data_IF_528486584365
#
_entry.id   IF_528486584365
#
_cell.length_a   1.000
_cell.length_b   1.000
_cell.length_c   1.000
_cell.angle_alpha   90.00
_cell.angle_beta   90.00
_cell.angle_gamma   90.00
#
_symmetry.space_group_name_H-M   'P 1'
#
loop_
_entity.id
_entity.type
_entity.pdbx_description
1 polymer ?
#
# COMPACT_ATOMS: atom_id res chain seq x y z
N UNK A 1 18.90 -10.93 -3.60
CA UNK A 1 19.30 -9.83 -1.97
C UNK A 1 20.49 -8.82 -2.88
N UNK A 2 19.83 -7.55 -2.18
CA UNK A 2 20.60 -6.82 -2.34
C UNK A 2 20.48 -5.47 -1.64
N UNK A 3 21.63 -4.87 -0.78
CA UNK A 3 21.12 -3.65 0.34
C UNK A 3 21.90 -2.59 -0.81
N UNK A 4 20.82 -1.33 -0.24
CA UNK A 4 21.07 -0.57 -1.24
C UNK A 4 22.47 0.45 -0.91
N UNK A 5 22.56 1.01 -1.88
CA UNK A 5 23.72 2.12 -1.31
C UNK A 5 23.13 3.65 -1.23
N UNK A 6 22.34 3.68 -1.33
CA UNK A 6 21.39 5.45 -1.49
C UNK A 6 20.49 5.00 -0.69
N UNK A 7 19.48 6.27 -0.77
CA UNK A 7 18.35 6.51 0.63
C UNK A 7 16.72 5.61 -0.52
N UNK A 8 16.82 5.61 -1.53
CA UNK A 8 15.85 5.31 -2.35
C UNK A 8 16.08 4.01 -3.30
N UNK A 9 15.54 3.28 -3.71
CA UNK A 9 15.75 1.87 -4.72
C UNK A 9 15.79 2.84 -6.43
N UNK A 10 15.19 3.99 -6.96
CA UNK A 10 14.94 4.55 -8.02
C UNK A 10 17.06 5.19 -8.12
N UNK A 11 17.67 5.57 -7.13
CA UNK A 11 18.53 6.25 -6.67
C UNK A 11 19.87 4.83 -6.73
N UNK A 12 19.40 4.42 -6.74
CA UNK A 12 20.87 3.08 -6.82
C UNK A 12 20.71 2.03 -8.31
N UNK A 13 21.42 2.72 -8.51
CA UNK A 13 21.76 1.61 -10.00
C UNK A 13 21.97 0.71 -10.23
N UNK A 14 22.29 0.30 -9.47
CA UNK A 14 22.51 -1.34 -9.37
C UNK A 14 21.06 -2.30 -9.31
N UNK A 15 20.83 -1.24 -8.12
CA UNK A 15 18.72 -1.95 -7.76
C UNK A 15 18.05 -2.02 -8.84
N UNK A 16 17.87 -0.70 -9.37
CA UNK A 16 17.66 -0.43 -10.42
C UNK A 16 17.73 -1.65 -11.83
N UNK A 17 19.14 -1.69 -12.34
CA UNK A 17 19.43 -3.07 -13.21
C UNK A 17 18.80 -4.15 -12.88
N UNK A 18 19.42 -4.79 -11.21
CA UNK A 18 19.08 -5.86 -10.95
C UNK A 18 17.02 -5.78 -11.07
N UNK A 19 16.26 -5.22 -11.07
CA UNK A 19 15.26 -5.14 -11.09
C UNK A 19 14.87 -5.27 -12.53
N UNK A 20 15.03 -4.27 -13.18
CA UNK A 20 14.85 -3.89 -15.01
C UNK A 20 15.09 -5.70 -15.41
N UNK A 21 16.30 -6.45 -15.15
CA UNK A 21 16.73 -7.78 -15.82
C UNK A 21 15.73 -8.55 -15.53
N UNK A 22 15.76 -8.58 -13.83
CA UNK A 22 14.68 -9.83 -13.38
C UNK A 22 13.18 -9.43 -13.90
N UNK A 23 12.62 -8.41 -13.99
CA UNK A 23 11.50 -8.16 -14.48
C UNK A 23 11.68 -8.30 -16.39
N UNK A 24 12.55 -8.52 -16.81
CA UNK A 24 12.71 -8.91 -18.39
C UNK A 24 12.91 -9.92 -18.79
N UNK A 25 13.86 -11.05 -17.78
CA UNK A 25 13.78 -12.17 -18.22
C UNK A 25 12.45 -12.87 -17.43
N UNK A 26 11.96 -12.96 -16.55
CA UNK A 26 10.58 -13.65 -15.55
C UNK A 26 9.78 -12.98 -16.20
N UNK A 27 8.48 -14.30 -16.08
CA UNK A 27 7.04 -13.84 -16.48
C UNK A 27 6.34 -12.72 -15.64
N UNK A 28 7.11 -14.04 -14.08
CA UNK A 28 6.51 -13.64 -12.49
C UNK A 28 7.78 -12.47 -11.72
N UNK A 29 7.73 -11.93 -10.91
CA UNK A 29 8.80 -10.96 -10.29
C UNK A 29 8.64 -10.49 -9.10
N UNK A 30 9.10 -11.21 -7.88
CA UNK A 30 8.55 -10.44 -6.47
C UNK A 30 9.63 -9.74 -5.98
N UNK A 31 9.15 -8.58 -5.54
CA UNK A 31 10.14 -7.65 -5.16
C UNK A 31 9.73 -7.35 -3.62
N UNK A 32 10.37 -7.80 -2.79
CA UNK A 32 10.32 -7.25 -1.49
C UNK A 32 11.08 -5.83 -1.13
N UNK A 33 10.63 -4.90 -0.48
CA UNK A 33 11.00 -3.86 -0.14
C UNK A 33 10.61 -2.86 0.71
N UNK A 34 11.41 -2.20 1.64
CA UNK A 34 10.44 -2.23 2.95
C UNK A 34 9.43 -0.51 2.45
N UNK A 35 8.99 -0.32 3.44
CA UNK A 35 8.04 1.03 3.50
C UNK A 35 9.16 2.28 3.22
N UNK A 36 9.10 3.32 2.82
CA UNK A 36 9.61 4.43 2.24
C UNK A 36 10.55 4.28 1.92
N UNK A 37 11.00 3.21 0.96
CA UNK A 37 11.86 3.03 0.13
C UNK A 37 12.02 3.50 -1.07
N UNK A 38 11.27 4.07 -1.61
CA UNK A 38 10.66 4.91 -3.18
C UNK A 38 10.33 3.70 -3.86
N UNK A 39 9.32 2.63 -3.86
CA UNK A 39 9.00 2.14 -4.68
C UNK A 39 7.86 2.71 -5.76
N UNK A 40 7.10 3.69 -5.35
CA UNK A 40 6.30 4.38 -6.49
C UNK A 40 7.18 4.64 -7.69
N UNK A 41 8.12 5.96 -7.27
CA UNK A 41 8.77 6.61 -7.95
C UNK A 41 9.88 5.61 -8.66
N UNK A 42 10.33 4.46 -8.32
CA UNK A 42 11.10 3.17 -9.46
C UNK A 42 10.20 2.95 -9.86
N UNK A 43 9.09 2.85 -9.90
CA UNK A 43 7.87 2.45 -11.05
C UNK A 43 7.82 3.39 -12.17
N UNK A 44 8.17 4.42 -11.74
CA UNK A 44 7.78 5.48 -13.40
C UNK A 44 9.32 5.43 -13.79
N UNK A 45 10.56 5.03 -13.23
CA UNK A 45 11.69 4.74 -13.73
C UNK A 45 11.47 3.49 -14.84
N UNK A 46 10.61 2.40 -14.49
CA UNK A 46 10.98 1.21 -14.93
C UNK A 46 9.50 1.43 -16.11
N UNK A 47 8.67 1.74 -16.24
CA UNK A 47 7.82 2.48 -17.34
C UNK A 47 8.72 3.44 -18.45
N UNK A 48 9.49 4.25 -18.14
CA UNK A 48 10.97 4.93 -18.87
C UNK A 48 11.07 4.11 -19.77
N UNK A 49 11.85 3.31 -18.82
CA UNK A 49 12.75 1.87 -19.40
C UNK A 49 12.41 0.83 -20.18
N UNK A 50 11.35 0.30 -19.82
CA UNK A 50 10.79 -0.75 -20.70
C UNK A 50 9.85 0.18 -21.89
N UNK A 51 9.56 1.35 -21.96
CA UNK A 51 8.77 1.70 -23.11
C UNK A 51 7.54 1.19 -23.20
N UNK A 52 6.98 0.75 -21.68
CA UNK A 52 5.41 0.16 -22.31
C UNK A 52 4.65 0.96 -21.13
N UNK A 53 3.76 0.64 -21.12
CA UNK A 53 2.18 1.30 -19.88
C UNK A 53 2.42 0.20 -19.01
N UNK A 54 2.64 0.70 -17.46
CA UNK A 54 2.03 0.32 -16.35
C UNK A 54 0.73 0.06 -15.71
N UNK A 55 0.59 -1.00 -15.68
CA UNK A 55 -1.35 -0.90 -14.52
C UNK A 55 -0.57 -1.50 -13.09
N UNK A 56 -0.90 -0.15 -12.48
CA UNK A 56 -0.37 -0.81 -10.86
C UNK A 56 -2.01 -0.59 -10.01
N UNK A 57 -1.70 -2.24 -9.84
CA UNK A 57 -3.03 -2.74 -9.05
C UNK A 57 -2.75 -2.96 -7.41
N UNK A 58 -3.63 -1.91 -6.67
CA UNK A 58 -3.32 -1.85 -5.44
C UNK A 58 -4.38 -2.11 -4.41
N UNK A 59 -4.36 -2.16 -3.26
CA UNK A 59 -5.46 -3.09 -2.59
C UNK A 59 -7.24 -1.99 -2.42
N UNK A 60 -6.76 -0.83 -2.37
CA UNK A 60 -7.83 0.29 -1.96
C UNK A 60 -7.72 1.53 -2.98
N UNK A 61 -9.35 2.14 -3.40
CA UNK A 61 -9.51 3.27 -3.56
C UNK A 61 -8.66 4.23 -2.81
N UNK A 62 -8.45 4.53 -1.84
CA UNK A 62 -7.27 5.86 -1.10
C UNK A 62 -6.31 5.65 -1.39
N UNK A 63 -5.49 4.37 -1.19
CA UNK A 63 -4.50 4.00 -2.13
C UNK A 63 -4.00 4.59 -3.65
N UNK A 64 -4.95 4.14 -4.25
CA UNK A 64 -5.40 4.44 -5.79
C UNK A 64 -5.12 5.73 -5.94
N UNK A 65 -6.21 6.69 -5.39
CA UNK A 65 -6.00 7.87 -5.40
C UNK A 65 -4.81 8.91 -5.15
N UNK A 66 -4.30 8.65 -3.88
CA UNK A 66 -3.21 8.73 -3.19
C UNK A 66 -2.04 8.86 -4.00
N UNK A 67 -1.60 7.63 -4.62
CA UNK A 67 -0.77 7.40 -5.67
C UNK A 67 -0.87 8.20 -6.94
N UNK A 68 -1.97 7.96 -7.79
CA UNK A 68 -2.41 8.85 -9.12
C UNK A 68 -1.84 10.51 -8.88
N UNK A 69 -2.50 10.93 -7.80
CA UNK A 69 -2.15 12.07 -7.75
C UNK A 69 -1.12 13.04 -7.30
N UNK A 70 -0.52 11.66 -6.51
CA UNK A 70 1.27 11.82 -6.34
C UNK A 70 1.92 11.74 -7.54
N UNK A 71 1.60 11.15 -8.34
CA UNK A 71 2.18 10.97 -10.05
C UNK A 71 1.72 12.15 -10.94
N UNK A 72 0.52 12.60 -10.87
CA UNK A 72 0.17 13.70 -12.17
C UNK A 72 1.03 14.85 -11.44
N UNK A 73 1.37 15.07 -10.19
CA UNK A 73 1.52 16.54 -9.34
C UNK A 73 2.93 16.73 -9.32
N UNK A 74 3.60 15.10 -9.01
CA UNK A 74 5.47 15.40 -8.89
C UNK A 74 6.11 15.27 -9.99
N UNK A 75 5.67 14.47 -11.35
CA UNK A 75 6.18 14.03 -12.25
C UNK A 75 5.92 14.01 -13.50
N UNK A 76 4.92 15.17 -13.88
CA UNK A 76 4.16 15.28 -14.87
C UNK A 76 4.10 13.88 -16.06
N UNK A 77 3.72 13.03 -15.65
CA UNK A 77 3.41 11.76 -16.11
C UNK A 77 2.14 11.80 -16.61
N UNK A 78 1.37 11.09 -18.02
CA UNK A 78 0.25 10.69 -18.10
C UNK A 78 -0.52 9.63 -17.44
N UNK A 79 -1.47 9.25 -16.67
CA UNK A 79 -1.77 8.95 -15.32
C UNK A 79 -3.09 8.93 -15.83
N UNK A 80 -4.23 7.64 -15.55
CA UNK A 80 -5.35 7.17 -15.03
C UNK A 80 -5.73 6.56 -14.23
N UNK A 81 -7.12 6.80 -13.55
CA UNK A 81 -7.59 6.38 -12.48
C UNK A 81 -8.48 5.71 -12.50
N UNK A 82 -8.50 4.33 -12.34
CA UNK A 82 -9.67 3.43 -12.95
C UNK A 82 -10.01 2.38 -11.36
N UNK A 83 -11.34 2.93 -10.77
CA UNK A 83 -11.78 2.41 -9.58
C UNK A 83 -13.01 2.80 -9.38
N UNK A 84 -13.63 2.00 -8.13
CA UNK A 84 -15.29 1.80 -8.27
C UNK A 84 -15.82 2.87 -7.85
N UNK A 85 -16.98 3.03 -8.40
CA UNK A 85 -18.06 4.16 -8.17
C UNK A 85 -17.70 5.81 -9.13
N UNK A 86 -16.37 5.93 -9.34
CA UNK A 86 -16.74 6.53 -10.53
C UNK A 86 -17.36 6.20 -11.90
N UNK A 87 -18.35 7.49 -11.63
CA UNK A 87 -19.26 7.39 -13.13
C UNK A 87 -18.40 8.08 -13.76
N UNK A 88 -19.19 7.85 -15.29
CA UNK A 88 -18.24 8.52 -16.29
C UNK A 88 -16.67 8.39 -16.73
N UNK A 89 -16.02 7.66 -15.98
CA UNK A 89 -14.64 7.03 -16.45
C UNK A 89 -15.00 6.21 -17.58
N UNK A 90 -14.30 7.24 -18.42
CA UNK A 90 -14.01 6.28 -20.24
C UNK A 90 -12.92 5.37 -19.84
N UNK A 91 -13.21 4.21 -19.93
CA UNK A 91 -11.87 3.05 -19.79
C UNK A 91 -10.86 3.05 -20.77
N UNK A 92 -11.65 3.11 -22.05
CA UNK A 92 -11.15 3.43 -23.00
C UNK A 92 -10.44 4.27 -23.59
N UNK A 93 -10.78 5.22 -23.46
CA UNK A 93 -10.17 6.80 -23.53
C UNK A 93 -8.61 7.05 -22.63
N UNK A 94 -8.67 6.48 -21.39
CA UNK A 94 -7.69 6.00 -20.46
C UNK A 94 -6.98 5.07 -20.28
N UNK A 95 -6.87 3.77 -21.39
CA UNK A 95 -6.23 2.95 -21.38
C UNK A 95 -4.84 3.39 -22.25
N UNK A 96 -4.90 4.63 -22.47
CA UNK A 96 -3.54 5.28 -23.97
C UNK A 96 -2.58 5.93 -23.08
N UNK A 97 -2.58 6.21 -21.59
CA UNK A 97 -1.43 6.85 -21.00
C UNK A 97 -0.73 5.97 -20.47
N UNK A 98 0.74 6.55 -20.01
CA UNK A 98 1.74 5.93 -19.41
C UNK A 98 1.29 5.03 -17.99
N UNK A 99 0.81 5.34 -17.09
CA UNK A 99 0.53 4.79 -15.65
C UNK A 99 -1.11 4.19 -15.61
N UNK A 100 -1.70 3.32 -15.31
CA UNK A 100 -2.70 3.29 -15.08
C UNK A 100 -3.28 2.89 -13.69
N UNK A 101 -3.69 3.66 -12.29
CA UNK A 101 -3.77 3.04 -11.12
C UNK A 101 -5.33 2.44 -10.63
N UNK A 102 -5.24 1.47 -10.84
CA UNK A 102 -6.66 0.61 -10.74
C UNK A 102 -6.76 -0.18 -8.76
N UNK A 103 -7.74 -0.35 -8.47
CA UNK A 103 -8.00 -1.10 -7.31
C UNK A 103 -8.23 -2.49 -7.90
N UNK A 104 -7.67 -4.05 -7.61
CA UNK A 104 -7.94 -5.27 -7.54
C UNK A 104 -9.15 -5.33 -7.75
N UNK A 105 -10.21 -5.26 -7.42
CA UNK A 105 -11.61 -5.24 -7.44
C UNK A 105 -11.95 -4.73 -8.81
N UNK A 106 -11.26 -3.33 -9.31
CA UNK A 106 -11.89 -2.78 -10.73
C UNK A 106 -10.73 -3.06 -12.01
N UNK A 107 -9.74 -4.01 -11.71
CA UNK A 107 -8.81 -4.92 -12.86
C UNK A 107 -9.88 -5.70 -14.09
N UNK A 108 -11.24 -6.08 -13.45
CA UNK A 108 -12.34 -6.53 -14.57
C UNK A 108 -12.61 -5.67 -15.80
N UNK A 109 -12.32 -4.44 -15.30
CA UNK A 109 -12.67 -3.05 -16.37
C UNK A 109 -11.43 -2.80 -17.53
N UNK A 110 -10.33 -3.34 -17.23
CA UNK A 110 -9.33 -3.19 -18.40
C UNK A 110 -9.81 -4.16 -19.22
N UNK A 111 -9.78 -3.72 -20.68
CA UNK A 111 -9.79 -4.75 -21.49
C UNK A 111 -8.18 -5.22 -22.48
N UNK A 112 -7.38 -3.99 -22.46
CA UNK A 112 -5.55 -4.84 -22.66
C UNK A 112 -4.85 -4.61 -22.07
N UNK A 113 -4.22 -6.27 -21.71
CA UNK A 113 -3.10 -6.24 -20.86
C UNK A 113 -1.74 -6.23 -20.95
N UNK A 114 -2.36 -7.37 -22.51
CA UNK A 114 -1.33 -8.45 -22.84
C UNK A 114 0.41 -7.51 -23.21
N UNK A 115 0.32 -6.27 -23.85
CA UNK A 115 1.45 -5.80 -24.18
C UNK A 115 2.49 -4.77 -22.48
N UNK A 116 0.94 -4.80 -21.49
CA UNK A 116 1.72 -4.36 -20.30
C UNK A 116 2.28 -4.59 -18.92
N UNK A 117 2.74 -4.00 -18.56
CA UNK A 117 3.37 -5.13 -17.36
C UNK A 117 2.70 -4.63 -15.91
N UNK A 118 1.89 -5.67 -15.73
CA UNK A 118 1.05 -5.22 -14.17
C UNK A 118 1.88 -5.44 -13.03
N UNK A 119 1.70 -4.50 -12.51
CA UNK A 119 2.81 -4.24 -10.84
C UNK A 119 1.16 -4.04 -9.54
N UNK A 120 1.66 -5.12 -8.81
CA UNK A 120 0.33 -5.66 -8.08
C UNK A 120 1.16 -5.30 -6.24
N UNK A 121 0.71 -3.97 -6.19
CA UNK A 121 1.07 -3.26 -5.08
C UNK A 121 0.38 -4.00 -3.60
N UNK A 122 0.93 -4.18 -2.49
CA UNK A 122 0.77 -5.03 -1.25
C UNK A 122 0.18 -6.43 -1.73
N UNK A 123 1.19 -7.24 -2.73
CA UNK A 123 0.66 -8.66 -2.90
C UNK A 123 0.19 -9.39 -2.14
N UNK A 124 0.63 -9.22 -0.49
CA UNK A 124 0.74 -10.05 0.61
C UNK A 124 -0.89 -10.18 0.85
N UNK A 125 -1.60 -8.48 0.88
CA UNK A 125 -2.68 -8.48 1.50
C UNK A 125 -3.55 -9.67 0.18
N UNK A 126 -3.21 -9.98 -0.72
CA UNK A 126 -4.37 -10.86 -1.75
C UNK A 126 -4.50 -12.46 -1.34
N UNK A 127 -4.31 -12.67 0.05
CA UNK A 127 -4.44 -13.96 0.68
C UNK A 127 -6.10 -14.13 1.48
N UNK A 128 -6.09 -12.48 1.31
CA UNK A 128 -7.58 -12.21 2.28
C UNK A 128 -8.66 -13.39 1.58
N UNK A 129 -9.13 -14.02 2.21
CA UNK A 129 -10.41 -14.93 1.49
C UNK A 129 -12.00 -14.05 1.83
N UNK A 130 -12.31 -13.11 1.99
CA UNK A 130 -13.69 -12.47 2.33
C UNK A 130 -14.28 -12.66 0.41
N UNK A 131 -15.30 -12.96 0.74
CA UNK A 131 -15.20 -13.09 -0.89
C UNK A 131 -15.31 -11.86 -1.89
N UNK A 132 -15.37 -10.86 -1.40
CA UNK A 132 -15.44 -9.51 -2.44
C UNK A 132 -13.96 -9.67 -3.00
N UNK A 133 -12.65 -10.42 -2.18
CA UNK A 133 -11.58 -10.54 -2.57
C UNK A 133 -11.27 -11.50 -3.01
N UNK A 134 -12.14 -12.69 -2.99
CA UNK A 134 -11.87 -13.87 -3.51
C UNK A 134 -12.31 -13.04 -5.35
N UNK A 135 -13.19 -12.85 -5.71
CA UNK A 135 -13.65 -12.11 -7.36
C UNK A 135 -12.63 -11.37 -7.61
N UNK A 136 -12.43 -10.46 -6.85
CA UNK A 136 -11.19 -9.36 -7.38
C UNK A 136 -9.62 -10.45 -7.28
N UNK A 137 -9.39 -11.01 -6.51
CA UNK A 137 -8.07 -12.33 -6.72
C UNK A 137 -8.40 -12.86 -8.17
N UNK A 138 -9.18 -13.31 -8.94
CA UNK A 138 -9.48 -14.16 -9.64
C UNK A 138 -9.16 -13.70 -10.87
N UNK A 139 -9.99 -12.09 -11.07
CA UNK A 139 -9.43 -11.08 -12.06
C UNK A 139 -7.87 -10.93 -12.57
N UNK A 140 -7.84 -10.34 -10.63
CA UNK A 140 -6.25 -10.39 -10.99
C UNK A 140 -4.98 -11.37 -11.46
N UNK A 141 -5.50 -12.72 -11.45
CA UNK A 141 -4.96 -14.23 -11.95
C UNK A 141 -5.00 -14.25 -13.08
N UNK A 142 -6.12 -13.86 -13.86
CA UNK A 142 -6.57 -13.72 -15.11
C UNK A 142 -5.93 -12.64 -15.92
N UNK A 143 -5.48 -11.47 -15.34
CA UNK A 143 -4.63 -10.60 -15.87
C UNK A 143 -3.13 -10.53 -16.01
N UNK A 144 -3.03 -11.49 -14.84
CA UNK A 144 -1.40 -11.35 -15.28
C UNK A 144 -0.94 -13.00 -15.87
N UNK A 145 -1.97 -13.72 -15.81
CA UNK A 145 -1.33 -14.79 -16.99
C UNK A 145 -1.36 -14.01 -18.29
N UNK A 146 -2.45 -12.93 -18.89
CA UNK A 146 -2.19 -12.27 -20.34
C UNK A 146 -1.19 -11.07 -20.28
N UNK A 147 -1.02 -10.37 -19.15
CA UNK A 147 0.21 -9.24 -19.08
C UNK A 147 1.50 -9.36 -19.52
N UNK A 148 1.85 -8.81 -20.16
CA UNK A 148 3.08 -8.83 -20.91
C UNK A 148 4.16 -9.66 -19.94
N UNK A 149 4.49 -9.15 -18.69
CA UNK A 149 5.32 -9.11 -17.38
C UNK A 149 4.43 -8.23 -16.12
N UNK A 150 4.55 -9.69 -15.17
CA UNK A 150 3.58 -9.25 -13.36
C UNK A 150 5.15 -9.05 -12.64
N UNK A 151 4.62 -7.60 -11.82
CA UNK A 151 5.80 -7.51 -10.67
C UNK A 151 4.68 -7.27 -9.56
N UNK A 152 4.74 -8.16 -8.53
CA UNK A 152 4.79 -7.97 -7.12
C UNK A 152 5.28 -7.39 -6.29
N UNK A 153 5.06 -6.49 -5.25
CA UNK A 153 5.09 -5.53 -4.21
C UNK A 153 5.29 -5.90 -3.50
N UNK A 154 5.66 -6.03 -2.07
CA UNK A 154 5.53 -6.06 -0.68
C UNK A 154 6.69 -5.42 0.47
N UNK A 155 6.35 -4.78 1.14
CA UNK A 155 6.80 -4.69 2.65
C UNK A 155 7.18 -6.13 3.11
N UNK A 156 5.97 -6.95 3.83
CA UNK A 156 6.51 -8.44 3.63
C UNK A 156 5.58 -9.30 3.34
N UNK A 157 6.29 -9.54 2.09
CA UNK A 157 6.04 -10.98 1.08
C UNK A 157 5.52 -12.08 2.04
N UNK A 158 4.79 -12.65 1.24
CA UNK A 158 4.17 -13.79 1.86
C UNK A 158 4.81 -14.84 0.69
N UNK A 159 5.54 -15.72 0.92
CA UNK A 159 6.28 -16.79 0.30
C UNK A 159 5.30 -17.81 -0.01
N UNK A 160 4.27 -18.19 0.33
CA UNK A 160 3.65 -19.28 0.33
C UNK A 160 2.67 -18.70 -0.96
N UNK A 161 1.88 -18.01 -0.39
CA UNK A 161 1.18 -16.91 -1.59
C UNK A 161 1.73 -16.82 -2.61
N UNK A 162 2.83 -16.68 -2.08
CA UNK A 162 4.01 -16.42 -4.11
C UNK A 162 4.12 -17.43 -4.89
N UNK A 163 4.37 -18.66 -4.24
CA UNK A 163 4.79 -20.06 -4.69
C UNK A 163 3.57 -20.54 -5.07
N UNK A 164 2.07 -20.18 -4.84
CA UNK A 164 1.01 -20.75 -5.19
C UNK A 164 0.53 -20.41 -6.38
N UNK A 165 1.37 -19.24 -6.96
CA UNK A 165 0.51 -18.73 -8.04
C UNK A 165 2.03 -18.61 -9.06
N UNK A 166 2.89 -18.53 -9.04
CA UNK A 166 4.21 -18.83 -9.66
C UNK A 166 5.34 -19.81 -9.55
N UNK A 167 5.18 -20.59 -10.25
CA UNK A 167 5.92 -21.85 -9.72
C UNK A 167 7.48 -21.39 -9.79
N UNK A 168 7.68 -20.34 -11.37
CA UNK A 168 9.16 -19.84 -11.74
C UNK A 168 9.05 -18.65 -10.95
N UNK A 169 8.68 -18.15 -10.08
CA UNK A 169 9.02 -16.38 -9.63
C UNK A 169 10.13 -16.31 -9.26
N UNK A 170 10.76 -15.17 -9.66
CA UNK A 170 12.06 -14.60 -9.54
C UNK A 170 11.86 -13.76 -8.12
N UNK A 171 12.37 -14.00 -7.16
CA UNK A 171 12.65 -12.89 -6.03
C UNK A 171 13.91 -11.94 -6.17
N UNK A 172 13.37 -11.03 -5.89
CA UNK A 172 14.42 -9.69 -5.11
C UNK A 172 13.42 -9.21 -3.54
N UNK A 173 14.96 -9.16 -2.91
CA UNK A 173 14.92 -8.53 -1.95
C UNK A 173 15.93 -7.46 -1.90
N UNK A 174 15.39 -5.89 -1.60
CA UNK A 174 16.30 -5.23 -1.26
C UNK A 174 16.17 -4.57 0.18
N UNK A 175 17.16 -4.11 0.55
CA UNK A 175 17.27 -3.98 2.25
C UNK A 175 17.67 -2.71 2.07
N UNK A 176 16.90 -1.69 3.30
CA UNK A 176 18.02 -0.27 3.28
C UNK A 176 19.16 -0.07 3.57
N UNK A 177 19.93 0.74 3.13
CA UNK A 177 20.75 1.28 3.39
C UNK A 177 20.97 1.71 5.02
N UNK A 178 20.06 2.15 5.66
CA UNK A 178 19.91 1.88 7.43
C UNK A 178 18.87 1.59 7.95
N UNK A 179 18.73 0.19 8.23
CA UNK A 179 17.66 -0.42 8.63
C UNK A 179 17.71 -0.03 10.53
N UNK A 180 16.48 1.11 10.41
CA UNK A 180 16.15 1.77 11.85
C UNK A 180 15.89 0.44 12.10
N UNK A 181 16.41 0.04 13.56
CA UNK A 181 15.73 -1.35 13.96
C UNK A 181 14.72 -0.50 15.22
N UNK A 182 13.66 -1.06 15.02
CA UNK A 182 12.69 -0.16 15.71
C UNK A 182 12.06 -1.62 16.78
N UNK A 183 12.47 -1.18 18.34
CA UNK A 183 12.38 -1.82 19.36
C UNK A 183 10.97 -1.98 19.80
N UNK A 184 10.07 -3.06 19.17
CA UNK A 184 8.77 -3.25 19.22
C UNK A 184 9.05 -4.81 20.37
N UNK A 185 8.42 -4.08 21.85
CA UNK A 185 8.21 -4.88 22.22
C UNK A 185 6.53 -4.93 23.04
N UNK A 186 6.28 -6.38 22.05
CA UNK A 186 4.71 -6.95 22.14
C UNK A 186 3.88 -7.10 23.65
N UNK A 187 2.93 -6.54 23.72
CA UNK A 187 2.07 -6.51 25.10
C UNK A 187 1.18 -7.42 24.72
N UNK A 188 1.28 -8.98 25.40
CA UNK A 188 0.28 -9.73 24.92
C UNK A 188 -0.20 -10.18 26.62
N UNK A 189 -1.70 -9.71 26.31
CA UNK A 189 -2.30 -9.68 27.30
C UNK A 189 -3.58 -10.70 27.16
N UNK A 190 -4.23 -11.46 28.74
CA UNK A 190 -5.15 -12.28 28.55
C UNK A 190 -6.72 -11.28 28.24
N UNK A 191 -7.53 -12.14 27.57
CA UNK A 191 -8.40 -10.82 27.19
C UNK A 191 -9.70 -11.64 28.45
N UNK A 192 -9.41 -12.56 28.78
CA UNK A 192 -10.53 -13.35 29.88
C UNK A 192 -9.98 -12.48 31.08
N UNK A 193 -8.69 -11.92 31.62
CA UNK A 193 -8.38 -11.38 32.74
C UNK A 193 -8.46 -9.70 32.87
N UNK A 194 -7.99 -9.25 31.26
CA UNK A 194 -7.67 -8.28 30.97
C UNK A 194 -8.48 -7.47 30.06
N UNK A 195 -9.18 -6.45 30.43
CA UNK A 195 -10.20 -5.69 29.33
C UNK A 195 -9.48 -4.77 28.46
N UNK A 196 -9.94 -4.81 27.22
CA UNK A 196 -9.51 -4.12 26.04
C UNK A 196 -9.05 -2.61 26.60
N UNK A 197 -10.42 -2.09 27.71
CA UNK A 197 -9.99 -0.81 28.13
C UNK A 197 -9.24 -0.40 28.70
N UNK A 198 -9.01 -1.40 29.42
CA UNK A 198 -7.70 -0.99 30.57
C UNK A 198 -6.62 -1.11 30.03
N UNK A 199 -5.75 -1.73 29.08
CA UNK A 199 -5.17 -1.91 27.85
C UNK A 199 -4.46 -0.29 27.56
N UNK A 200 -6.09 0.14 26.85
CA UNK A 200 -5.93 1.72 25.79
C UNK A 200 -5.62 2.42 26.80
N UNK A 201 -6.25 2.29 28.38
CA UNK A 201 -5.86 3.33 29.54
C UNK A 201 -4.52 3.16 29.59
N UNK A 202 -3.61 1.97 29.88
CA UNK A 202 -2.70 2.08 30.54
C UNK A 202 -1.65 2.84 29.13
N UNK A 203 -1.86 2.08 27.83
CA UNK A 203 -1.06 2.88 26.61
C UNK A 203 -1.21 4.36 26.72
N UNK A 204 -2.71 4.58 26.50
CA UNK A 204 -2.65 6.34 26.78
C UNK A 204 -2.46 7.17 27.88
N UNK A 205 -2.45 6.85 29.22
CA UNK A 205 -1.81 7.35 30.06
C UNK A 205 -0.71 7.82 30.20
N UNK A 206 0.20 7.03 29.36
CA UNK A 206 1.27 7.59 29.23
C UNK A 206 1.80 9.01 28.38
N UNK A 207 1.76 10.21 28.89
CA UNK A 207 1.93 11.05 28.25
C UNK A 207 3.81 11.74 28.42
N UNK A 208 3.81 11.06 27.42
CA UNK A 208 5.58 10.87 26.66
C UNK A 208 5.86 12.26 25.86
N UNK A 209 5.08 12.95 25.55
CA UNK A 209 5.03 13.60 24.55
C UNK A 209 4.67 13.10 22.95
N UNK A 210 5.20 11.78 22.84
CA UNK A 210 4.88 11.77 21.43
C UNK A 210 3.68 10.94 21.28
N UNK A 211 3.59 11.26 19.95
CA UNK A 211 2.05 10.64 19.04
C UNK A 211 1.79 9.01 19.06
N UNK A 212 0.36 8.59 19.80
CA UNK A 212 0.32 7.89 19.36
C UNK A 212 -1.18 7.29 18.79
N UNK A 213 -0.81 6.06 18.50
CA UNK A 213 -1.64 6.02 16.88
C UNK A 213 -2.71 4.44 17.45
N UNK A 214 -3.56 4.01 17.30
CA UNK A 214 -4.37 2.75 17.73
C UNK A 214 -5.26 2.64 16.79
N UNK A 215 -5.38 1.34 16.00
CA UNK A 215 -5.61 1.24 14.77
C UNK A 215 -6.39 -0.07 15.46
N UNK A 216 -7.82 0.05 14.95
CA UNK A 216 -8.94 -0.95 14.87
C UNK A 216 -9.61 -1.18 13.43
N UNK A 217 -10.10 -2.41 13.36
CA UNK A 217 -10.65 -2.88 12.32
C UNK A 217 -12.50 -2.65 12.02
N UNK A 218 -13.08 -2.25 13.12
CA UNK A 218 -14.71 -1.84 13.75
C UNK A 218 -14.37 -0.67 13.77
N UNK A 219 -15.22 0.38 13.09
CA UNK A 219 -15.24 1.68 13.28
C UNK A 219 -16.80 1.99 14.45
N UNK A 220 -17.18 0.97 14.88
CA UNK A 220 -17.96 0.92 16.21
C UNK A 220 -17.01 1.13 17.28
N UNK A 221 -16.03 0.36 17.50
CA UNK A 221 -15.43 -0.30 18.34
C UNK A 221 -14.14 1.48 18.62
N UNK A 222 -14.16 1.96 17.28
CA UNK A 222 -12.27 3.12 17.22
C UNK A 222 -13.70 4.10 17.98
N UNK A 223 -15.14 4.79 17.90
CA UNK A 223 -15.44 5.59 18.18
C UNK A 223 -15.58 5.20 19.72
N UNK A 224 -16.19 3.99 19.92
CA UNK A 224 -16.02 3.84 21.69
C UNK A 224 -14.52 4.02 22.24
N UNK A 225 -13.96 3.75 21.58
CA UNK A 225 -12.27 3.77 22.07
C UNK A 225 -12.06 5.13 22.33
N UNK A 226 -12.57 6.42 21.22
CA UNK A 226 -12.44 7.98 21.37
C UNK A 226 -13.05 8.34 22.58
N UNK A 227 -14.48 8.07 22.66
CA UNK A 227 -14.85 8.55 23.94
C UNK A 227 -14.88 7.87 24.85
N UNK A 228 -14.33 6.57 25.21
CA UNK A 228 -14.25 5.94 26.84
C UNK A 228 -12.40 7.41 27.12
N UNK A 229 -11.43 7.53 26.02
CA UNK A 229 -10.57 7.89 26.19
C UNK A 229 -10.60 9.56 26.92
N UNK A 230 -11.67 10.52 25.87
CA UNK A 230 -12.24 11.60 26.50
C UNK A 230 -13.09 11.31 28.00
N UNK A 231 -14.06 10.69 27.86
CA UNK A 231 -14.54 10.39 29.57
C UNK A 231 -13.98 9.97 30.50
N UNK A 232 -12.97 9.44 30.28
CA UNK A 232 -11.76 8.94 31.44
C UNK A 232 -10.82 10.11 31.50
N UNK A 233 -11.09 11.15 30.93
CA UNK A 233 -10.39 12.65 31.13
C UNK A 233 -8.85 12.25 30.71
N UNK A 234 -8.26 11.32 30.26
CA UNK A 234 -7.07 11.16 29.53
C UNK A 234 -6.95 11.99 28.61
N UNK A 235 -7.75 12.60 27.53
CA UNK A 235 -7.24 13.33 26.55
C UNK A 235 -8.64 14.35 26.29
N UNK A 236 -8.29 15.45 25.95
CA UNK A 236 -9.96 16.11 25.38
C UNK A 236 -10.13 15.89 23.95
N UNK A 237 -11.04 16.34 23.69
CA UNK A 237 -11.96 15.79 22.37
C UNK A 237 -10.92 16.72 21.09
N UNK A 238 -9.98 18.08 21.32
CA UNK A 238 -9.15 18.69 20.61
C UNK A 238 -8.13 17.73 20.08
N UNK A 239 -7.34 16.90 21.29
CA UNK A 239 -6.31 15.70 21.01
C UNK A 239 -6.51 14.57 20.78
N UNK A 240 -7.88 13.95 20.60
CA UNK A 240 -8.58 12.60 19.71
C UNK A 240 -8.64 12.89 18.35
N UNK A 241 -7.85 12.75 17.13
CA UNK A 241 -8.10 12.29 15.79
C UNK A 241 -8.54 11.33 15.45
N UNK A 242 -9.74 11.00 15.15
CA UNK A 242 -10.11 9.70 14.27
C UNK A 242 -10.13 9.72 12.89
N UNK A 243 -9.37 8.55 12.32
CA UNK A 243 -9.70 8.64 10.99
C UNK A 243 -9.96 7.17 10.29
N UNK A 244 -11.02 7.29 9.25
CA UNK A 244 -11.92 5.89 8.95
C UNK A 244 -12.19 6.81 7.21
N UNK A 245 -12.54 5.56 6.54
CA UNK A 245 -12.81 5.76 5.35
C UNK A 245 -13.90 7.06 5.05
N UNK A 246 -14.72 7.20 6.31
CA UNK A 246 -15.61 8.35 5.91
C UNK A 246 -15.30 9.67 7.24
N UNK A 247 -13.68 10.11 7.09
CA UNK A 247 -13.41 10.41 8.40
C UNK A 247 -14.16 12.34 8.21
N UNK A 248 -15.16 12.53 9.51
CA UNK A 248 -15.22 14.03 9.49
C UNK A 248 -14.41 14.96 9.83
N UNK A 249 -13.43 13.92 10.75
CA UNK A 249 -11.95 15.04 11.22
C UNK A 249 -11.05 15.41 10.50
N UNK A 250 -11.29 15.50 9.10
CA UNK A 250 -9.80 16.13 8.24
C UNK A 250 -9.53 17.74 8.37
N UNK A 251 -10.75 18.54 9.12
CA UNK A 251 -10.48 19.96 9.66
C UNK A 251 -9.68 20.04 10.42
N UNK A 252 -9.29 18.81 11.63
CA UNK A 252 -9.30 18.68 12.50
C UNK A 252 -7.26 19.32 12.67
N UNK A 253 -7.27 20.22 13.82
CA UNK A 253 -5.61 20.73 13.59
C UNK A 253 -4.35 19.76 13.65
N UNK A 254 -4.77 18.60 14.37
CA UNK A 254 -3.94 17.40 14.49
C UNK A 254 -3.65 16.59 13.79
N UNK A 255 -5.00 16.49 12.82
CA UNK A 255 -5.05 15.99 11.38
C UNK A 255 -4.01 16.46 10.44
N UNK A 256 -4.56 17.62 10.39
CA UNK A 256 -3.58 18.86 9.12
C UNK A 256 -1.82 18.86 9.79
N UNK A 257 -1.65 18.37 10.83
CA UNK A 257 -0.52 18.39 11.09
C UNK A 257 0.19 16.92 11.13
N UNK A 258 -0.41 15.68 11.09
CA UNK A 258 -0.53 14.40 11.07
C UNK A 258 0.00 14.45 9.26
N UNK A 259 -0.74 14.96 8.78
CA UNK A 259 -0.44 15.41 7.12
C UNK A 259 0.47 15.82 6.34
N UNK A 260 0.87 17.25 7.03
CA UNK A 260 2.04 18.10 6.73
C UNK A 260 3.24 17.40 7.38
N UNK A 261 3.40 16.50 8.33
CA UNK A 261 4.54 15.52 8.73
C UNK A 261 4.90 14.59 8.19
N UNK A 262 3.86 13.66 7.12
CA UNK A 262 3.69 12.91 6.07
C UNK A 262 3.77 11.83 7.11
N UNK A 263 2.75 11.54 8.24
CA UNK A 263 2.80 10.78 9.21
C UNK A 263 1.21 10.00 8.69
N UNK A 264 0.40 10.35 8.04
CA UNK A 264 -0.83 9.65 7.44
C UNK A 264 -1.27 10.29 6.63
#
# INVERSE_FOLDING_TARGET
KHKLTTQYIGQDSKAMKLICESVRDNKVTSLSAGMGLGKTTMLLQLQKKFNRQIIISVPTKAIAEQQYTATILDNNVDAALIVEGIVGVDVEANENCDVIYVTNASLSKLNNVEDKILIVDEFHLSSDRSPINQIANLHLYQKMQRSYRTLFMSGTPNDILEYSIAKDLKRIKIEALNQQKFNVTPLIYDSKKTKQKDVLRAFASKKDGRIKFIFMDDKSALNDCKDNLIKLGIYNKKEVVMYSANTEDVEHPNYVKLMQEGLI
#
